data_IF_518348853745
#
_entry.id   IF_518348853745
#
_cell.length_a   1.000
_cell.length_b   1.000
_cell.length_c   1.000
_cell.angle_alpha   90.00
_cell.angle_beta   90.00
_cell.angle_gamma   90.00
#
_symmetry.space_group_name_H-M   'P 1'
#
loop_
_entity.id
_entity.type
_entity.pdbx_description
1 polymer ?
#
# COMPACT_ATOMS: atom_id res chain seq x y z
N UNK A 1 -16.82 4.52 23.82
CA UNK A 1 -17.02 3.44 24.08
C UNK A 1 -18.03 2.73 25.02
N UNK A 2 -18.28 1.55 24.11
CA UNK A 2 -19.60 0.48 24.00
C UNK A 2 -19.40 -0.29 25.45
N UNK A 3 -20.97 0.48 26.00
CA UNK A 3 -20.68 -1.01 27.36
C UNK A 3 -20.45 -2.71 26.69
N UNK A 4 -20.35 -3.61 27.62
CA UNK A 4 -20.08 -5.27 27.30
C UNK A 4 -21.08 -5.71 26.44
N UNK A 5 -22.34 -5.81 27.13
CA UNK A 5 -23.57 -6.03 26.91
C UNK A 5 -23.95 -5.75 25.30
N UNK A 6 -23.30 -4.28 24.89
CA UNK A 6 -23.45 -4.50 23.57
C UNK A 6 -22.35 -5.08 22.79
N UNK A 7 -21.53 -4.64 22.94
CA UNK A 7 -19.89 -5.69 22.30
C UNK A 7 -20.27 -6.99 22.13
N UNK A 8 -21.25 -8.05 23.15
CA UNK A 8 -21.55 -9.67 23.47
C UNK A 8 -22.40 -9.70 22.43
N UNK A 9 -23.68 -8.39 22.24
CA UNK A 9 -24.20 -8.66 21.32
C UNK A 9 -24.15 -8.29 19.56
N UNK A 10 -23.26 -7.26 19.44
CA UNK A 10 -22.88 -7.35 18.47
C UNK A 10 -22.01 -8.24 18.03
N UNK A 11 -21.54 -9.13 18.82
CA UNK A 11 -20.48 -10.21 18.28
C UNK A 11 -21.12 -11.56 17.68
N UNK A 12 -22.30 -11.63 18.82
CA UNK A 12 -23.29 -12.55 18.42
C UNK A 12 -24.05 -12.49 17.15
N UNK A 13 -24.32 -11.38 16.58
CA UNK A 13 -25.03 -11.09 15.48
C UNK A 13 -24.48 -11.11 14.18
N UNK A 14 -22.93 -10.80 14.55
CA UNK A 14 -22.06 -11.36 13.81
C UNK A 14 -21.93 -12.35 13.04
N UNK A 15 -22.71 -12.73 12.18
CA UNK A 15 -22.03 -14.73 11.48
C UNK A 15 -20.84 -14.82 11.60
N UNK A 16 -21.08 -16.39 11.19
CA UNK A 16 -19.69 -17.04 10.87
C UNK A 16 -19.28 -17.09 9.28
N UNK A 17 -17.90 -17.04 9.55
CA UNK A 17 -17.52 -16.72 7.83
C UNK A 17 -17.87 -18.17 6.89
N UNK A 18 -18.22 -18.29 6.50
CA UNK A 18 -18.03 -20.27 5.83
C UNK A 18 -16.39 -19.84 4.45
N UNK A 19 -15.79 -21.07 4.17
CA UNK A 19 -14.76 -20.91 3.09
C UNK A 19 -15.47 -20.71 1.96
N UNK A 20 -14.71 -19.61 0.81
CA UNK A 20 -15.07 -19.22 -0.13
C UNK A 20 -14.75 -20.56 -1.46
N UNK A 21 -14.90 -21.11 -2.19
CA UNK A 21 -14.55 -22.52 -2.89
C UNK A 21 -13.91 -22.14 -4.44
N UNK A 22 -15.19 -21.31 -5.03
CA UNK A 22 -15.20 -21.08 -6.57
C UNK A 22 -15.50 -19.64 -6.73
N UNK A 23 -14.21 -18.70 -6.59
CA UNK A 23 -14.36 -17.31 -6.80
C UNK A 23 -14.51 -17.05 -8.31
N UNK A 24 -14.92 -16.15 -8.88
CA UNK A 24 -15.53 -16.14 -10.27
C UNK A 24 -14.95 -14.50 -10.65
N UNK A 25 -14.77 -13.74 -9.77
CA UNK A 25 -14.77 -12.45 -9.79
C UNK A 25 -13.41 -11.91 -8.65
N UNK A 26 -13.14 -10.96 -8.71
CA UNK A 26 -11.69 -10.17 -7.75
C UNK A 26 -12.73 -9.32 -6.58
N UNK A 27 -14.51 -9.35 -6.87
CA UNK A 27 -14.90 -8.71 -5.81
C UNK A 27 -14.89 -9.77 -4.75
N UNK A 28 -15.74 -11.51 -5.14
CA UNK A 28 -15.36 -12.33 -4.36
C UNK A 28 -14.60 -12.46 -3.36
N UNK A 29 -13.39 -12.05 -3.75
CA UNK A 29 -11.95 -12.59 -3.42
C UNK A 29 -12.16 -11.29 -2.05
N UNK A 30 -12.16 -9.90 -2.57
CA UNK A 30 -12.30 -8.74 -1.74
C UNK A 30 -13.18 -8.64 -0.89
N UNK A 31 -14.43 -9.03 -0.92
CA UNK A 31 -15.65 -9.36 -0.41
C UNK A 31 -15.60 -9.87 0.68
N UNK A 32 -14.82 -11.48 0.67
CA UNK A 32 -14.60 -12.41 1.19
C UNK A 32 -13.56 -11.73 2.50
N UNK A 33 -12.67 -10.43 2.33
CA UNK A 33 -11.46 -9.86 3.44
C UNK A 33 -12.58 -8.79 3.47
N UNK A 34 -13.45 -8.37 3.02
CA UNK A 34 -14.08 -7.04 3.56
C UNK A 34 -15.11 -7.96 4.67
N UNK A 35 -15.65 -9.21 4.48
CA UNK A 35 -16.92 -9.99 5.83
C UNK A 35 -15.73 -10.09 6.86
N UNK A 36 -14.58 -9.93 6.81
CA UNK A 36 -13.45 -9.94 8.17
C UNK A 36 -13.79 -8.53 9.41
N UNK A 37 -15.03 -8.54 9.34
CA UNK A 37 -15.28 -7.22 10.19
C UNK A 37 -16.12 -7.70 11.13
N UNK A 38 -15.81 -6.53 12.00
CA UNK A 38 -17.00 -6.58 13.63
C UNK A 38 -16.97 -5.16 13.93
N UNK A 39 -18.56 -4.49 13.46
CA UNK A 39 -18.97 -3.06 13.55
C UNK A 39 -18.20 -2.55 15.11
N UNK A 40 -17.40 -1.46 14.65
CA UNK A 40 -16.17 -1.18 16.39
C UNK A 40 -14.97 -1.49 16.49
N UNK A 41 -15.57 -2.85 16.47
CA UNK A 41 -14.48 -4.13 17.24
C UNK A 41 -13.30 -4.50 16.26
N UNK A 42 -13.60 -4.17 14.79
CA UNK A 42 -12.06 -5.09 13.53
C UNK A 42 -13.10 -4.15 12.71
N UNK A 43 -12.03 -3.35 12.13
CA UNK A 43 -12.21 -3.40 10.56
C UNK A 43 -11.65 -3.64 9.66
N UNK A 44 -12.34 -3.92 8.11
CA UNK A 44 -11.57 -4.50 7.16
C UNK A 44 -10.20 -4.53 6.86
N UNK A 45 -9.77 -5.42 6.34
CA UNK A 45 -7.68 -5.58 6.18
C UNK A 45 -7.93 -4.46 4.99
N UNK A 46 -7.78 -3.46 5.29
CA UNK A 46 -7.46 -2.52 3.68
C UNK A 46 -6.04 -3.13 3.16
N UNK A 47 -4.97 -2.67 3.96
CA UNK A 47 -3.83 -2.85 2.92
C UNK A 47 -3.58 -4.46 2.13
N UNK A 48 -4.51 -5.44 2.51
CA UNK A 48 -4.53 -6.26 1.62
C UNK A 48 -5.75 -6.42 0.43
N UNK A 49 -7.03 -5.63 0.96
CA UNK A 49 -7.62 -5.28 -0.13
C UNK A 49 -7.57 -4.49 -1.27
N UNK A 50 -6.49 -3.16 -0.84
CA UNK A 50 -6.05 -2.37 -1.75
C UNK A 50 -4.38 -3.45 -2.76
N UNK A 51 -4.07 -3.64 -1.99
CA UNK A 51 -2.90 -4.73 -2.44
C UNK A 51 -3.80 -5.57 -3.89
N UNK A 52 -4.88 -6.10 -3.37
CA UNK A 52 -5.51 -7.41 -4.05
C UNK A 52 -6.18 -6.65 -5.34
N UNK A 53 -6.58 -5.23 -5.15
CA UNK A 53 -6.88 -4.57 -6.45
C UNK A 53 -5.73 -3.82 -6.91
N UNK A 54 -4.90 -3.27 -6.44
CA UNK A 54 -3.76 -2.43 -6.96
C UNK A 54 -3.23 -4.25 -8.03
N UNK A 55 -2.92 -5.11 -7.54
CA UNK A 55 -2.44 -5.99 -8.53
C UNK A 55 -3.20 -6.55 -9.51
N UNK A 56 -4.29 -6.87 -9.11
CA UNK A 56 -5.18 -7.34 -10.66
C UNK A 56 -5.58 -6.11 -11.55
N UNK A 57 -5.98 -5.03 -11.31
CA UNK A 57 -5.59 -3.34 -12.06
C UNK A 57 -4.21 -3.71 -12.90
N UNK A 58 -3.48 -4.12 -12.43
CA UNK A 58 -2.30 -3.56 -13.14
C UNK A 58 -1.53 -5.42 -14.15
N UNK A 59 -3.16 -5.84 -13.95
CA UNK A 59 -3.08 -6.94 -15.24
C UNK A 59 -3.25 -6.16 -16.59
N UNK A 60 -2.56 -6.22 -17.74
CA UNK A 60 -3.52 -5.68 -18.95
C UNK A 60 -3.92 -7.24 -19.87
N UNK A 61 -3.50 -8.14 -19.30
CA UNK A 61 -4.13 -9.59 -20.20
C UNK A 61 -5.50 -10.09 -19.30
N UNK A 62 -5.97 -10.28 -19.69
CA UNK A 62 -7.25 -10.77 -18.68
C UNK A 62 -7.24 -12.65 -18.68
N UNK A 63 -6.82 -13.48 -19.36
CA UNK A 63 -6.46 -14.56 -18.73
C UNK A 63 -5.45 -14.73 -17.54
N UNK A 64 -4.20 -13.22 -17.01
CA UNK A 64 -3.89 -13.27 -16.39
C UNK A 64 -4.44 -12.51 -15.14
N UNK A 65 -5.51 -12.17 -15.04
CA UNK A 65 -6.46 -11.70 -14.39
C UNK A 65 -7.20 -12.70 -14.20
N UNK A 66 -7.71 -14.03 -14.45
CA UNK A 66 -8.81 -15.28 -14.35
C UNK A 66 -7.70 -15.66 -13.55
N UNK A 67 -6.65 -16.24 -14.04
CA UNK A 67 -5.83 -16.73 -13.12
C UNK A 67 -5.25 -16.28 -12.14
N UNK A 68 -5.12 -14.97 -11.62
CA UNK A 68 -5.40 -14.56 -10.59
C UNK A 68 -6.35 -14.81 -9.67
N UNK A 69 -7.51 -14.85 -10.22
CA UNK A 69 -8.61 -15.07 -9.18
C UNK A 69 -8.80 -16.27 -8.69
N UNK A 70 -8.57 -17.08 -9.53
CA UNK A 70 -8.55 -18.91 -9.23
C UNK A 70 -6.80 -19.05 -8.52
N UNK A 71 -6.11 -18.56 -8.37
CA UNK A 71 -4.91 -19.14 -7.52
C UNK A 71 -5.28 -19.56 -6.24
N UNK A 72 -4.64 -20.94 -6.18
CA UNK A 72 -5.11 -21.74 -5.00
C UNK A 72 -4.54 -21.00 -3.86
N UNK A 73 -3.06 -20.57 -4.10
CA UNK A 73 -2.74 -20.32 -2.26
C UNK A 73 -3.23 -19.35 -2.40
N UNK A 74 -4.02 -18.05 -2.77
CA UNK A 74 -4.41 -17.24 -2.36
C UNK A 74 -5.57 -17.78 -1.29
N UNK A 75 -6.08 -18.19 -2.47
CA UNK A 75 -7.74 -18.75 -1.81
C UNK A 75 -7.63 -19.40 -0.60
N UNK A 76 -6.49 -20.27 -0.62
CA UNK A 76 -6.03 -20.80 1.29
C UNK A 76 -5.52 -19.72 2.13
N UNK A 77 -5.08 -18.84 1.64
CA UNK A 77 -4.86 -17.93 3.03
C UNK A 77 -6.14 -17.11 3.18
N UNK A 78 -6.64 -16.73 2.15
CA UNK A 78 -8.19 -16.33 2.61
C UNK A 78 -9.07 -16.93 3.45
N UNK A 79 -8.69 -18.08 2.78
CA UNK A 79 -9.88 -19.02 3.81
C UNK A 79 -9.50 -19.18 5.30
N UNK A 80 -8.33 -19.28 5.34
CA UNK A 80 -7.16 -19.69 6.70
C UNK A 80 -7.44 -18.66 7.42
N UNK A 81 -7.39 -16.98 7.04
CA UNK A 81 -8.17 -15.85 7.31
C UNK A 81 -9.74 -16.07 7.79
N UNK A 82 -10.32 -16.10 7.10
CA UNK A 82 -11.78 -16.35 7.62
C UNK A 82 -12.18 -17.45 8.74
N UNK A 83 -11.47 -18.69 9.02
CA UNK A 83 -11.46 -19.22 10.32
C UNK A 83 -11.19 -18.82 11.26
N UNK A 84 -10.03 -18.45 11.04
CA UNK A 84 -9.09 -17.42 12.25
C UNK A 84 -10.13 -16.03 12.61
N UNK A 85 -10.65 -15.74 12.05
CA UNK A 85 -11.71 -14.88 12.25
C UNK A 85 -12.83 -15.33 13.33
N UNK A 86 -13.48 -16.69 12.70
CA UNK A 86 -14.60 -17.51 13.74
C UNK A 86 -13.65 -17.92 15.00
N UNK A 87 -12.76 -17.98 14.42
CA UNK A 87 -11.86 -18.41 16.47
C UNK A 87 -12.02 -17.19 17.13
N UNK A 88 -11.18 -15.93 16.36
CA UNK A 88 -10.80 -14.71 17.30
C UNK A 88 -12.06 -14.33 17.77
N UNK A 89 -13.63 -14.50 16.77
CA UNK A 89 -14.97 -13.97 17.38
C UNK A 89 -15.28 -15.12 18.54
N UNK A 90 -14.90 -16.35 18.58
CA UNK A 90 -15.81 -16.66 19.36
C UNK A 90 -14.83 -16.41 21.07
N UNK A 91 -13.40 -16.51 20.82
CA UNK A 91 -12.85 -16.03 22.39
C UNK A 91 -13.23 -14.84 23.06
N UNK A 92 -13.19 -13.82 21.66
CA UNK A 92 -13.28 -12.22 22.65
C UNK A 92 -14.88 -12.60 22.88
N UNK A 93 -16.16 -13.25 22.42
CA UNK A 93 -17.15 -13.65 23.32
C UNK A 93 -17.21 -14.12 24.92
N UNK A 94 -16.52 -15.33 24.38
CA UNK A 94 -15.78 -15.70 25.83
C UNK A 94 -15.86 -15.18 27.07
N UNK A 95 -14.52 -13.75 26.11
CA UNK A 95 -14.47 -12.97 27.38
C UNK A 95 -14.89 -12.16 27.81
N UNK A 96 -16.06 -11.42 26.46
CA UNK A 96 -16.86 -10.59 27.03
C UNK A 96 -17.98 -10.48 27.63
N UNK A 97 -18.10 -12.34 27.69
CA UNK A 97 -19.40 -12.81 28.23
C UNK A 97 -19.03 -12.47 30.01
N UNK A 98 -17.71 -12.26 30.44
CA UNK A 98 -17.48 -12.70 32.17
C UNK A 98 -17.93 -10.66 32.16
N UNK A 99 -18.87 -10.92 33.48
CA UNK A 99 -19.00 -9.78 34.16
C UNK A 99 -18.30 -8.84 34.37
N UNK A 100 -18.38 -7.80 34.60
CA UNK A 100 -16.84 -6.54 35.11
C UNK A 100 -17.13 -6.98 36.80
N UNK A 101 -16.34 -6.22 37.31
CA UNK A 101 -15.85 -6.52 38.44
C UNK A 101 -17.37 -5.39 39.20
N UNK A 102 -17.53 -4.12 38.69
CA UNK A 102 -18.53 -3.47 39.37
C UNK A 102 -20.11 -4.51 38.75
N UNK A 103 -20.43 -5.24 38.04
CA UNK A 103 -21.24 -6.02 37.41
C UNK A 103 -21.26 -7.44 38.74
N UNK A 104 -20.30 -8.23 38.58
CA UNK A 104 -20.21 -8.86 39.72
C UNK A 104 -20.07 -9.04 41.20
N UNK A 105 -19.44 -8.14 41.55
CA UNK A 105 -19.19 -7.45 42.85
C UNK A 105 -17.21 -7.83 43.02
N UNK A 106 -16.40 -7.20 43.86
CA UNK A 106 -15.37 -7.71 43.61
C UNK A 106 -14.61 -9.07 44.28
N UNK A 107 -15.45 -9.48 45.31
CA UNK A 107 -15.87 -10.52 45.87
C UNK A 107 -16.14 -11.77 45.51
N UNK A 108 -17.00 -11.59 44.12
CA UNK A 108 -17.22 -12.80 42.95
C UNK A 108 -16.42 -13.08 41.60
N UNK A 109 -16.10 -12.10 41.35
CA UNK A 109 -15.09 -11.76 40.09
C UNK A 109 -13.77 -12.58 40.24
N UNK A 110 -13.60 -13.07 39.13
CA UNK A 110 -12.63 -14.28 39.15
C UNK A 110 -11.71 -13.36 37.97
N UNK A 111 -10.78 -13.04 38.52
CA UNK A 111 -9.88 -11.97 38.35
C UNK A 111 -8.78 -12.75 37.34
N UNK A 112 -8.32 -13.94 37.61
CA UNK A 112 -7.74 -15.22 36.86
C UNK A 112 -7.78 -15.47 35.68
N UNK A 113 -9.52 -16.44 36.03
CA UNK A 113 -10.19 -16.55 34.64
C UNK A 113 -10.33 -15.15 33.34
N UNK A 114 -10.54 -14.32 34.09
CA UNK A 114 -10.83 -13.11 33.08
C UNK A 114 -9.61 -12.95 32.48
N UNK A 115 -8.09 -12.54 33.37
CA UNK A 115 -7.01 -11.96 32.51
C UNK A 115 -6.68 -12.71 31.56
N UNK A 116 -6.80 -14.43 31.69
CA UNK A 116 -6.09 -15.38 30.93
C UNK A 116 -7.03 -15.64 29.91
N UNK A 117 -8.47 -15.39 29.59
CA UNK A 117 -10.05 -15.25 28.74
C UNK A 117 -9.36 -13.91 27.68
N UNK A 118 -9.10 -13.04 28.47
CA UNK A 118 -8.71 -11.18 27.69
C UNK A 118 -7.22 -11.55 27.01
N UNK A 119 -6.14 -12.42 27.49
CA UNK A 119 -5.12 -13.04 26.96
C UNK A 119 -5.34 -13.97 25.52
N UNK A 120 -6.26 -14.97 25.53
CA UNK A 120 -6.15 -15.42 24.54
C UNK A 120 -6.94 -15.17 23.36
N UNK A 121 -8.27 -14.14 23.68
CA UNK A 121 -8.79 -13.24 22.71
C UNK A 121 -7.86 -12.45 22.11
N UNK A 122 -7.16 -11.42 23.09
CA UNK A 122 -5.65 -11.09 22.14
C UNK A 122 -5.04 -11.60 21.23
N UNK A 123 -3.99 -12.76 21.63
CA UNK A 123 -3.38 -13.57 21.21
C UNK A 123 -4.04 -14.01 20.05
N UNK A 124 -5.64 -14.60 19.46
CA UNK A 124 -6.15 -15.05 18.47
C UNK A 124 -6.90 -13.79 17.51
N UNK A 125 -6.24 -12.52 18.21
CA UNK A 125 -6.42 -11.54 17.19
C UNK A 125 -5.13 -11.37 15.96
N UNK A 126 -3.85 -11.10 17.06
CA UNK A 126 -2.87 -10.93 16.72
C UNK A 126 -2.61 -11.93 15.05
N UNK A 127 -3.51 -13.16 16.22
CA UNK A 127 -3.21 -14.60 14.85
C UNK A 127 -3.77 -13.75 13.43
N UNK A 128 -5.09 -13.48 13.99
CA UNK A 128 -6.02 -12.82 12.55
C UNK A 128 -5.39 -12.05 12.32
N UNK A 129 -4.55 -10.54 12.59
CA UNK A 129 -3.49 -10.19 11.87
C UNK A 129 -2.69 -10.36 11.22
N UNK A 130 -2.02 -11.66 11.62
CA UNK A 130 -1.00 -11.96 11.06
C UNK A 130 -1.62 -12.76 9.62
N UNK A 131 -2.48 -13.60 9.69
CA UNK A 131 -3.10 -14.00 8.78
C UNK A 131 -3.37 -12.95 7.45
N UNK A 132 -3.89 -12.16 7.97
CA UNK A 132 -4.48 -11.28 7.05
C UNK A 132 -3.16 -10.76 6.16
N UNK A 133 -2.24 -10.32 6.91
CA UNK A 133 -1.12 -10.26 6.48
C UNK A 133 -0.28 -10.84 5.41
N UNK A 134 -0.56 -12.45 5.74
CA UNK A 134 0.17 -13.45 4.71
C UNK A 134 -0.74 -13.79 3.39
N UNK A 135 -2.18 -12.59 3.55
CA UNK A 135 -3.10 -12.78 2.63
C UNK A 135 -2.36 -11.79 1.77
N UNK A 136 -2.17 -10.26 1.94
CA UNK A 136 -1.55 -9.71 1.65
C UNK A 136 -0.18 -9.82 0.86
N UNK A 137 0.80 -10.14 1.43
CA UNK A 137 2.32 -11.45 0.69
C UNK A 137 1.98 -12.65 -0.31
N UNK A 138 0.08 -13.38 -0.02
CA UNK A 138 0.19 -14.16 -1.13
C UNK A 138 -0.55 -13.23 -2.45
N UNK A 139 -1.05 -12.33 -2.21
CA UNK A 139 -1.51 -11.83 -3.17
C UNK A 139 -0.55 -11.05 -4.23
N UNK A 140 0.49 -10.55 -3.55
CA UNK A 140 1.40 -9.83 -4.16
C UNK A 140 2.48 -11.58 -4.96
N UNK A 141 2.45 -12.45 -4.26
CA UNK A 141 2.99 -13.88 -4.76
C UNK A 141 2.47 -14.45 -6.32
N UNK A 142 0.87 -14.51 -5.61
CA UNK A 142 -0.16 -14.24 -7.23
C UNK A 142 0.22 -13.75 -8.25
N UNK A 143 0.55 -12.45 -8.24
CA UNK A 143 1.37 -11.98 -9.22
C UNK A 143 2.23 -12.75 -10.15
N UNK A 144 2.64 -13.22 -10.09
CA UNK A 144 4.08 -13.68 -10.65
C UNK A 144 3.63 -14.96 -11.13
N UNK A 145 2.94 -16.06 -10.25
CA UNK A 145 2.30 -16.98 -11.01
C UNK A 145 1.12 -16.81 -11.71
N UNK A 146 0.44 -15.64 -12.00
CA UNK A 146 -0.81 -15.50 -12.91
C UNK A 146 -0.02 -15.08 -14.05
N UNK A 147 0.95 -14.01 -13.94
CA UNK A 147 1.83 -13.98 -15.51
C UNK A 147 2.83 -15.33 -16.17
N UNK A 148 3.17 -15.61 -15.34
CA UNK A 148 3.66 -17.11 -15.82
C UNK A 148 2.84 -17.83 -16.23
N UNK A 149 2.13 -18.25 -15.61
CA UNK A 149 0.62 -18.77 -16.52
C UNK A 149 0.50 -18.76 -17.90
N UNK A 150 0.46 -16.91 -18.09
CA UNK A 150 0.11 -16.52 -19.51
C UNK A 150 1.52 -16.68 -20.27
N UNK A 151 2.73 -16.81 -19.27
CA UNK A 151 3.73 -17.30 -20.77
C UNK A 151 4.58 -15.29 -20.20
N UNK A 152 4.27 -14.79 -19.14
CA UNK A 152 4.95 -13.68 -19.17
C UNK A 152 5.92 -13.36 -17.99
N UNK A 153 6.54 -12.80 -17.31
CA UNK A 153 6.94 -12.05 -16.07
C UNK A 153 6.71 -11.12 -15.48
N UNK A 154 6.92 -10.76 -14.75
CA UNK A 154 6.69 -9.16 -13.56
C UNK A 154 8.04 -8.67 -14.53
N UNK A 155 9.30 -9.12 -14.83
CA UNK A 155 9.99 -7.97 -15.34
C UNK A 155 9.87 -7.65 -16.19
N UNK A 156 9.15 -8.10 -17.08
CA UNK A 156 8.68 -8.07 -18.90
C UNK A 156 7.72 -6.79 -18.25
N UNK A 157 6.53 -6.80 -17.97
CA UNK A 157 5.47 -5.73 -17.96
C UNK A 157 6.22 -4.83 -17.01
N UNK A 158 6.99 -4.89 -16.41
CA UNK A 158 7.59 -3.86 -15.58
C UNK A 158 8.89 -3.15 -16.22
N UNK A 159 9.23 -3.57 -17.39
CA UNK A 159 9.79 -2.92 -18.28
C UNK A 159 9.32 -2.16 -19.05
N UNK A 160 8.27 -3.14 -20.00
CA UNK A 160 6.91 -2.50 -20.99
C UNK A 160 6.28 -1.21 -20.14
N UNK A 161 5.69 -1.13 -18.61
CA UNK A 161 5.53 0.06 -17.91
C UNK A 161 6.17 1.26 -17.87
N UNK A 162 7.12 1.03 -17.87
CA UNK A 162 8.43 1.65 -17.72
C UNK A 162 8.83 2.58 -19.05
N UNK A 163 8.99 1.66 -20.12
CA UNK A 163 9.18 2.33 -21.65
C UNK A 163 7.68 3.25 -21.69
N UNK A 164 6.38 2.49 -21.49
CA UNK A 164 5.38 3.71 -21.80
C UNK A 164 5.46 4.93 -21.16
N UNK A 165 5.68 4.62 -19.52
CA UNK A 165 5.60 6.08 -18.99
C UNK A 165 6.81 7.25 -19.43
N UNK A 166 7.75 6.29 -19.86
CA UNK A 166 9.15 6.99 -20.59
C UNK A 166 8.47 7.66 -21.72
N UNK A 167 7.92 7.53 -22.68
CA UNK A 167 7.37 7.67 -23.60
C UNK A 167 6.15 8.60 -23.36
N UNK A 168 5.60 8.55 -22.62
CA UNK A 168 4.50 9.94 -22.52
C UNK A 168 5.00 10.98 -21.87
N UNK A 169 5.90 10.85 -20.51
CA UNK A 169 6.98 11.77 -19.79
C UNK A 169 7.74 12.31 -21.13
N UNK A 170 8.60 11.78 -22.13
CA UNK A 170 9.09 12.14 -23.29
C UNK A 170 8.25 13.33 -24.22
N UNK A 171 7.31 12.93 -24.43
CA UNK A 171 6.11 13.61 -25.40
C UNK A 171 5.64 15.06 -24.31
N UNK A 172 5.82 14.84 -22.96
CA UNK A 172 5.41 16.13 -22.67
C UNK A 172 6.77 17.17 -22.23
N UNK A 173 7.82 16.56 -22.27
CA UNK A 173 9.05 17.39 -22.13
C UNK A 173 10.13 17.88 -23.65
N UNK A 174 10.08 19.23 -23.59
CA UNK A 174 10.41 19.94 -24.19
C UNK A 174 12.35 20.55 -23.94
N UNK A 175 12.65 20.57 -24.57
CA UNK A 175 14.21 21.45 -24.10
C UNK A 175 13.77 23.20 -23.80
N UNK A 176 14.45 23.56 -22.67
CA UNK A 176 14.30 25.05 -22.18
C UNK A 176 12.90 24.79 -21.34
N UNK A 177 12.19 23.59 -20.68
CA UNK A 177 10.98 23.82 -19.91
C UNK A 177 11.69 23.52 -18.38
N UNK A 178 10.74 23.73 -17.54
CA UNK A 178 11.17 23.73 -15.94
C UNK A 178 10.70 22.43 -15.25
N UNK A 179 11.75 21.94 -15.01
CA UNK A 179 11.20 20.46 -14.22
C UNK A 179 11.87 20.47 -12.78
N UNK A 180 11.19 20.08 -11.67
CA UNK A 180 11.45 19.76 -10.18
C UNK A 180 12.19 18.55 -10.72
N UNK A 181 13.14 18.06 -10.20
CA UNK A 181 13.73 16.55 -9.70
C UNK A 181 14.52 16.34 -8.87
N UNK A 182 14.86 15.10 -8.69
CA UNK A 182 15.47 14.48 -7.03
C UNK A 182 15.15 14.91 -5.65
N UNK A 183 15.51 13.70 -5.27
CA UNK A 183 15.21 13.01 -3.86
C UNK A 183 16.92 13.15 -2.62
N UNK A 184 16.81 13.68 -2.05
CA UNK A 184 15.61 14.08 -1.01
C UNK A 184 15.58 16.07 -1.17
N UNK A 185 16.17 16.49 -1.53
CA UNK A 185 16.02 17.96 -1.98
C UNK A 185 15.59 18.00 -3.28
N UNK A 186 14.32 18.48 -3.16
CA UNK A 186 13.62 18.92 -4.42
C UNK A 186 14.31 20.11 -5.21
N UNK A 187 15.03 20.03 -6.35
CA UNK A 187 15.56 20.84 -7.42
C UNK A 187 15.18 21.31 -8.55
N UNK A 188 15.27 22.52 -8.32
CA UNK A 188 14.62 23.29 -9.45
C UNK A 188 15.19 23.50 -10.58
N UNK A 189 15.44 22.89 -12.22
CA UNK A 189 16.37 22.91 -13.37
C UNK A 189 15.26 22.89 -14.37
N UNK A 190 16.19 23.41 -15.51
CA UNK A 190 16.07 23.81 -16.59
C UNK A 190 16.26 22.36 -17.96
N UNK A 191 15.53 21.92 -18.61
CA UNK A 191 15.37 20.60 -19.09
C UNK A 191 16.80 20.89 -20.55
N UNK A 192 18.32 20.43 -20.62
CA UNK A 192 18.77 21.26 -22.09
C UNK A 192 18.14 20.13 -22.81
N UNK A 193 18.06 18.72 -22.30
CA UNK A 193 18.04 17.69 -23.34
C UNK A 193 17.63 16.36 -22.80
N UNK A 194 16.60 16.00 -23.97
CA UNK A 194 15.44 14.80 -23.82
C UNK A 194 15.95 13.40 -24.62
N UNK A 195 16.69 12.53 -24.22
CA UNK A 195 17.20 11.12 -24.41
C UNK A 195 15.74 10.50 -24.28
N UNK A 196 16.15 8.83 -24.90
CA UNK A 196 15.07 7.81 -24.88
C UNK A 196 14.56 7.19 -23.51
N UNK A 197 15.39 7.26 -22.82
CA UNK A 197 15.47 7.24 -21.02
C UNK A 197 15.75 7.98 -20.28
N UNK A 198 16.37 9.24 -20.34
CA UNK A 198 17.19 9.85 -20.06
C UNK A 198 16.42 11.48 -19.81
N UNK A 199 16.41 12.44 -19.04
CA UNK A 199 16.49 13.75 -19.19
C UNK A 199 18.12 14.64 -18.81
N UNK A 200 18.59 15.42 -19.43
CA UNK A 200 19.77 15.94 -19.08
C UNK A 200 19.14 17.34 -18.19
N UNK A 201 19.33 17.73 -16.84
CA UNK A 201 18.78 19.17 -16.19
C UNK A 201 19.52 19.83 -15.70
N UNK A 202 19.92 21.05 -15.85
CA UNK A 202 20.89 21.90 -15.65
C UNK A 202 20.00 22.62 -14.04
N UNK A 203 20.57 22.89 -13.33
CA UNK A 203 20.65 23.14 -12.26
C UNK A 203 21.34 24.24 -11.93
N UNK A 204 21.11 25.18 -10.42
CA UNK A 204 21.65 26.05 -9.77
C UNK A 204 22.05 25.01 -8.83
N UNK A 205 24.03 25.29 -8.66
CA UNK A 205 24.48 24.17 -8.00
C UNK A 205 24.55 24.70 -6.73
N UNK A 206 24.33 26.06 -6.43
CA UNK A 206 24.32 26.50 -4.66
C UNK A 206 25.46 26.78 -4.12
N UNK A 207 26.70 26.48 -5.01
CA UNK A 207 28.11 26.80 -4.49
C UNK A 207 29.07 27.06 -5.67
N UNK A 208 29.98 27.83 -5.67
CA UNK A 208 31.09 28.64 -6.88
C UNK A 208 32.28 28.16 -6.74
N UNK A 209 32.59 26.98 -5.49
CA UNK A 209 33.74 26.48 -5.19
C UNK A 209 33.59 25.55 -4.61
N UNK A 210 34.51 24.34 -5.43
CA UNK A 210 34.76 23.02 -5.32
C UNK A 210 35.12 22.53 -3.41
N UNK A 211 34.07 22.01 -2.22
CA UNK A 211 34.92 22.01 -0.63
C UNK A 211 35.70 20.79 -0.78
N UNK A 212 36.65 20.62 -1.81
CA UNK A 212 37.63 19.35 -1.65
C UNK A 212 39.12 19.89 -2.59
N UNK A 213 38.30 20.43 -3.37
CA UNK A 213 39.83 21.42 -4.41
C UNK A 213 40.04 22.88 -3.92
N UNK A 214 38.75 23.29 -3.75
CA UNK A 214 38.73 24.74 -4.12
C UNK A 214 38.49 25.30 -5.18
N UNK A 215 38.95 24.71 -5.86
CA UNK A 215 38.81 25.18 -7.50
C UNK A 215 37.20 26.05 -7.96
N UNK A 216 37.06 27.17 -8.21
CA UNK A 216 36.42 27.50 -9.09
C UNK A 216 35.47 26.96 -9.99
N UNK A 217 34.06 26.39 -9.86
CA UNK A 217 33.19 25.60 -10.65
C UNK A 217 32.26 26.44 -10.99
N UNK A 218 31.48 26.26 -12.51
CA UNK A 218 30.71 26.40 -12.87
C UNK A 218 29.33 26.64 -12.04
N UNK A 219 28.72 27.61 -11.72
CA UNK A 219 27.71 27.60 -10.73
C UNK A 219 26.22 26.91 -11.70
N UNK A 220 26.34 26.64 -12.52
CA UNK A 220 25.47 25.52 -13.40
C UNK A 220 25.87 24.43 -13.11
N UNK A 221 25.25 23.36 -12.68
CA UNK A 221 25.33 21.72 -12.67
C UNK A 221 24.34 21.51 -13.88
N UNK A 222 25.15 20.42 -14.43
CA UNK A 222 24.24 19.44 -15.59
C UNK A 222 23.87 18.52 -14.59
N UNK A 223 22.38 17.37 -14.07
CA UNK A 223 22.17 16.03 -14.39
C UNK A 223 21.61 15.35 -14.69
N UNK A 224 21.73 14.49 -14.89
CA UNK A 224 21.18 12.95 -15.76
C UNK A 224 19.85 12.10 -15.02
N UNK A 225 18.77 12.58 -15.54
CA UNK A 225 17.96 12.15 -14.58
C UNK A 225 16.97 10.50 -15.31
N UNK A 226 16.64 9.96 -14.73
CA UNK A 226 15.60 8.53 -15.70
C UNK A 226 14.41 9.34 -15.87
N UNK A 227 13.99 9.09 -16.64
CA UNK A 227 12.37 9.92 -17.12
C UNK A 227 11.07 9.28 -16.48
N UNK A 228 11.35 7.57 -15.75
CA UNK A 228 10.79 7.27 -15.14
C UNK A 228 10.50 7.30 -13.88
N UNK A 229 11.42 8.49 -13.06
CA UNK A 229 12.01 8.37 -11.82
C UNK A 229 10.13 9.26 -11.19
N UNK A 230 9.65 8.76 -10.29
CA UNK A 230 8.77 9.17 -9.61
C UNK A 230 9.00 10.67 -9.08
N UNK A 231 10.35 11.26 -8.94
CA UNK A 231 10.37 12.87 -8.90
C UNK A 231 10.98 13.49 -9.53
N UNK A 232 10.54 13.01 -11.22
CA UNK A 232 10.42 14.31 -12.12
C UNK A 232 9.15 14.59 -12.45
N UNK A 233 8.92 15.75 -11.93
CA UNK A 233 7.45 16.67 -12.11
C UNK A 233 7.71 17.60 -13.04
N UNK A 234 7.00 17.70 -14.39
CA UNK A 234 7.05 19.16 -15.78
C UNK A 234 6.47 20.32 -14.59
N UNK A 235 6.79 21.43 -13.94
CA UNK A 235 6.53 22.15 -13.60
C UNK A 235 6.00 23.38 -14.85
N UNK A 236 4.45 23.55 -15.20
CA UNK A 236 4.10 24.17 -16.40
C UNK A 236 3.75 25.38 -16.01
N UNK A 237 3.78 26.24 -14.73
CA UNK A 237 3.16 27.08 -14.11
C UNK A 237 4.22 28.57 -14.15
N UNK A 238 5.47 28.20 -14.52
CA UNK A 238 7.14 28.80 -14.45
C UNK A 238 7.58 28.79 -15.44
N UNK A 239 8.08 29.89 -16.40
CA UNK A 239 8.98 29.99 -17.57
C UNK A 239 10.29 29.77 -16.94
N UNK A 240 10.49 30.52 -15.92
CA UNK A 240 12.16 30.50 -15.84
C UNK A 240 12.29 29.51 -13.88
N UNK A 241 13.75 29.33 -14.06
CA UNK A 241 14.21 28.72 -12.95
C UNK A 241 13.65 29.43 -11.14
N UNK A 242 14.36 31.13 -11.49
CA UNK A 242 13.97 31.63 -10.45
C UNK A 242 12.60 31.69 -9.79
N UNK A 243 11.81 31.80 -11.17
CA UNK A 243 10.12 31.83 -10.59
C UNK A 243 10.00 31.06 -9.86
N UNK A 244 9.74 29.40 -10.09
CA UNK A 244 9.47 28.23 -9.85
C UNK A 244 10.47 27.49 -8.58
N UNK A 245 11.67 28.67 -8.36
CA UNK A 245 12.37 28.42 -6.84
C UNK A 245 11.08 29.40 -5.51
N UNK A 246 10.70 30.01 -6.27
CA UNK A 246 9.87 31.31 -5.27
C UNK A 246 8.46 30.96 -5.10
N UNK A 247 8.12 29.93 -5.67
CA UNK A 247 6.73 29.31 -5.96
C UNK A 247 6.99 28.12 -4.87
N UNK A 248 8.18 27.43 -5.12
CA UNK A 248 7.99 26.19 -4.08
C UNK A 248 8.74 26.91 -2.43
N UNK A 249 9.38 28.11 -2.44
CA UNK A 249 9.29 28.28 -1.51
C UNK A 249 8.42 28.77 -0.65
N UNK A 250 7.36 29.48 -1.07
CA UNK A 250 5.89 30.21 -0.49
C UNK A 250 5.38 29.30 0.00
N UNK A 251 5.33 27.73 -1.10
CA UNK A 251 4.17 26.48 -0.48
C UNK A 251 4.77 25.71 0.65
N UNK A 252 6.29 26.08 0.80
CA UNK A 252 6.83 25.36 2.10
C UNK A 252 6.62 26.03 3.22
N UNK A 253 6.48 27.04 3.40
CA UNK A 253 6.18 28.10 4.41
C UNK A 253 4.84 28.42 4.75
N UNK A 254 3.48 27.27 4.55
CA UNK A 254 2.62 27.18 4.93
C UNK A 254 2.15 26.05 5.68
#
# INVERSE_FOLDING_TARGET
MFGRRQTVKTLEETSNLEPIENPTSLDDLVGAIREITVERLKSPHKPSIETMQRVHEGFDDETAKQEYITDETLLQRINAARRQFNEWKGRELRSRRIPSVVEAGPSNYDFDKTQKKARYARESKEELNEKLDRVRAAANGARGRALEAVGSSVAEVNAERAADTREAVREQLESGMIVEFRNPRLTIGRVVRVNKKTVTVEYDRGYTEDPLTGEELDPMAQTRVDLDSEWLTLLTDANTIEEAEQQQDENTDQ
#
